data_IF_490346828618
#
_entry.id   IF_490346828618
#
_cell.length_a   1.000
_cell.length_b   1.000
_cell.length_c   1.000
_cell.angle_alpha   90.00
_cell.angle_beta   90.00
_cell.angle_gamma   90.00
#
_symmetry.space_group_name_H-M   'P 1'
#
loop_
_entity.id
_entity.type
_entity.pdbx_description
1 polymer ?
#
# COMPACT_ATOMS: atom_id res chain seq x y z
N UNK A 1 -10.66 -3.24 27.78
CA UNK A 1 -11.29 -3.75 26.47
C UNK A 1 -9.76 -4.09 26.13
N UNK A 2 -9.26 -5.88 26.12
CA UNK A 2 -8.15 -6.06 25.37
C UNK A 2 -7.87 -6.46 24.67
N UNK A 3 -7.10 -6.75 23.85
CA UNK A 3 -6.18 -6.60 22.16
C UNK A 3 -6.41 -8.37 22.12
N UNK A 4 -6.42 -8.73 20.57
CA UNK A 4 -6.63 -10.42 20.84
C UNK A 4 -5.61 -9.83 19.19
N UNK A 5 -4.25 -10.30 19.58
CA UNK A 5 -3.81 -10.93 18.17
C UNK A 5 -4.15 -12.92 18.04
N UNK A 6 -4.10 -12.82 16.18
CA UNK A 6 -4.70 -14.09 16.46
C UNK A 6 -3.64 -14.64 15.29
N UNK A 7 -2.46 -15.55 15.11
CA UNK A 7 -3.04 -16.54 15.76
C UNK A 7 -2.28 -18.03 14.81
N UNK A 8 -1.02 -17.59 14.48
CA UNK A 8 -0.41 -19.00 13.08
C UNK A 8 -0.34 -20.27 14.03
N UNK A 9 -0.81 -21.07 12.79
CA UNK A 9 -1.00 -22.80 14.24
C UNK A 9 0.31 -23.27 14.51
N UNK A 10 0.46 -23.81 15.99
CA UNK A 10 2.26 -24.46 16.59
C UNK A 10 1.45 -25.91 15.84
N UNK A 11 1.87 -26.31 15.28
CA UNK A 11 1.89 -27.99 14.81
C UNK A 11 3.03 -28.80 15.69
N UNK A 12 2.86 -29.24 16.82
CA UNK A 12 3.53 -30.01 17.26
C UNK A 12 3.81 -31.54 16.68
N UNK A 13 4.72 -31.23 16.31
CA UNK A 13 5.72 -33.25 15.96
C UNK A 13 6.69 -33.23 17.38
N UNK A 14 6.47 -34.62 17.48
CA UNK A 14 7.53 -34.77 18.48
C UNK A 14 8.35 -35.34 17.88
N UNK A 15 9.78 -35.54 17.60
CA UNK A 15 10.64 -36.82 17.34
C UNK A 15 12.23 -36.32 18.24
N UNK A 16 12.01 -37.00 19.28
CA UNK A 16 13.51 -37.12 19.81
C UNK A 16 14.64 -36.69 19.31
N UNK A 17 16.05 -36.11 20.00
CA UNK A 17 17.36 -36.48 19.16
C UNK A 17 18.06 -35.62 18.65
N UNK A 18 18.95 -34.65 19.05
CA UNK A 18 20.24 -34.15 18.48
C UNK A 18 20.78 -34.39 17.38
N UNK A 19 20.71 -33.48 16.71
CA UNK A 19 21.74 -32.54 15.34
C UNK A 19 21.41 -31.05 15.46
N UNK A 20 22.23 -30.24 16.33
CA UNK A 20 22.30 -29.26 16.10
C UNK A 20 23.48 -28.63 15.32
N UNK A 21 22.91 -29.07 13.90
CA UNK A 21 24.33 -28.31 12.51
C UNK A 21 23.32 -26.98 12.89
N UNK A 22 24.57 -25.96 13.09
CA UNK A 22 24.53 -24.56 12.92
C UNK A 22 23.26 -24.09 11.63
N UNK A 23 22.39 -23.58 11.92
CA UNK A 23 21.69 -22.85 11.52
C UNK A 23 21.94 -21.69 11.25
N UNK A 24 22.91 -21.02 10.63
CA UNK A 24 24.06 -19.36 9.75
C UNK A 24 22.36 -18.70 9.46
N UNK A 25 21.91 -18.04 9.85
CA UNK A 25 21.16 -17.34 9.55
C UNK A 25 21.53 -16.17 8.41
N UNK A 26 20.76 -16.20 7.15
CA UNK A 26 21.07 -15.22 5.99
C UNK A 26 21.56 -13.93 6.74
N UNK A 27 23.25 -13.80 6.39
CA UNK A 27 23.41 -12.16 6.54
C UNK A 27 21.72 -11.51 5.77
N UNK A 28 21.18 -10.84 6.82
CA UNK A 28 20.54 -9.44 6.18
C UNK A 28 21.79 -9.01 5.07
N UNK A 29 21.72 -8.69 3.91
CA UNK A 29 22.13 -8.11 3.14
C UNK A 29 22.22 -6.58 3.21
N UNK A 30 23.04 -6.07 3.31
CA UNK A 30 23.27 -4.46 3.71
C UNK A 30 21.98 -3.65 2.98
N UNK A 31 20.60 -3.73 3.82
CA UNK A 31 19.69 -2.46 2.90
C UNK A 31 20.30 -1.76 2.13
N UNK A 32 20.42 -1.78 0.60
CA UNK A 32 20.69 -0.53 -0.23
C UNK A 32 19.93 0.84 0.51
N UNK A 33 20.78 2.01 0.66
CA UNK A 33 20.48 3.16 1.50
C UNK A 33 19.34 3.55 0.22
N UNK A 34 18.27 3.56 0.34
CA UNK A 34 17.15 4.58 -0.18
C UNK A 34 17.35 5.75 0.22
N UNK A 35 18.74 6.29 -0.56
CA UNK A 35 19.00 7.58 -0.59
C UNK A 35 19.07 7.83 -2.43
N UNK A 36 18.32 7.56 -3.31
CA UNK A 36 17.73 8.02 -4.56
C UNK A 36 16.56 8.95 -4.02
N UNK A 37 16.70 10.09 -4.33
CA UNK A 37 15.50 10.67 -4.04
C UNK A 37 14.46 10.57 -5.28
N UNK A 38 13.71 9.50 -4.93
CA UNK A 38 12.39 8.79 -5.94
C UNK A 38 11.79 9.78 -5.91
N UNK A 39 10.94 11.04 -6.69
CA UNK A 39 9.97 11.26 -6.72
C UNK A 39 9.14 10.80 -7.04
N UNK A 40 8.18 10.98 -5.85
CA UNK A 40 6.95 10.00 -5.55
C UNK A 40 5.63 9.94 -5.96
N UNK A 41 5.84 11.35 -6.92
CA UNK A 41 4.64 11.55 -7.86
C UNK A 41 5.00 11.35 -9.40
N UNK A 42 6.29 10.78 -9.81
CA UNK A 42 6.96 10.35 -10.97
C UNK A 42 5.61 9.07 -11.70
N UNK A 43 5.03 8.12 -10.78
CA UNK A 43 3.80 7.12 -11.73
C UNK A 43 2.47 7.84 -12.35
N UNK A 44 2.43 8.96 -12.04
CA UNK A 44 1.20 9.49 -11.81
C UNK A 44 1.52 10.39 -13.37
N UNK A 45 0.02 10.45 -14.02
CA UNK A 45 0.26 11.67 -14.96
C UNK A 45 0.02 13.05 -14.88
N UNK A 46 0.55 14.27 -15.62
CA UNK A 46 0.60 15.80 -15.21
C UNK A 46 -0.56 15.94 -14.26
N UNK A 47 -1.63 15.77 -14.76
CA UNK A 47 -2.95 16.49 -14.47
C UNK A 47 -2.95 15.43 -12.83
N UNK A 48 -2.96 14.49 -12.81
CA UNK A 48 -3.09 14.08 -11.09
C UNK A 48 -1.60 14.38 -10.42
N UNK A 49 -0.06 14.88 -10.83
CA UNK A 49 0.49 15.74 -10.00
C UNK A 49 -0.10 17.09 -9.58
N UNK A 50 -0.44 17.87 -10.86
CA UNK A 50 -1.01 19.37 -10.40
C UNK A 50 -1.64 19.00 -10.04
N UNK A 51 -2.92 18.35 -9.93
CA UNK A 51 -4.12 17.89 -8.89
C UNK A 51 -3.59 18.09 -6.96
N UNK A 52 -2.83 16.66 -7.16
CA UNK A 52 -2.15 16.73 -5.86
C UNK A 52 -1.38 17.77 -4.80
N UNK A 53 -0.19 18.60 -5.88
CA UNK A 53 0.43 19.22 -5.63
C UNK A 53 -0.39 20.42 -5.16
N UNK A 54 -1.70 20.99 -5.53
CA UNK A 54 -2.66 22.22 -4.85
C UNK A 54 -3.23 21.82 -4.07
N UNK A 55 -3.38 20.14 -3.78
CA UNK A 55 -4.55 19.96 -2.44
C UNK A 55 -3.56 19.24 -1.54
N UNK A 56 -2.01 19.16 -1.46
CA UNK A 56 -1.37 18.68 -0.36
C UNK A 56 0.20 19.19 -0.20
N UNK A 57 0.74 19.80 0.71
CA UNK A 57 1.64 20.39 0.77
C UNK A 57 3.42 19.18 0.46
N UNK A 58 2.46 17.66 0.33
CA UNK A 58 3.41 16.68 0.01
C UNK A 58 2.88 15.44 0.21
N UNK A 59 3.32 14.38 -0.34
CA UNK A 59 3.23 12.51 -0.13
C UNK A 59 3.60 12.51 1.47
N UNK A 60 2.93 11.29 1.85
CA UNK A 60 2.93 10.94 3.61
C UNK A 60 4.01 10.21 3.15
N UNK A 61 4.75 9.24 4.11
CA UNK A 61 5.73 7.99 3.25
C UNK A 61 5.04 7.14 3.15
N UNK A 62 3.86 6.55 3.66
CA UNK A 62 3.08 5.57 3.25
C UNK A 62 2.39 5.80 1.96
N UNK A 63 2.52 6.63 1.50
CA UNK A 63 2.44 7.38 -0.37
C UNK A 63 3.15 7.03 -1.12
N UNK A 64 4.56 7.59 -0.60
CA UNK A 64 6.03 7.88 -1.54
C UNK A 64 6.25 6.88 -1.11
N UNK A 65 6.14 5.68 -0.53
CA UNK A 65 6.80 4.17 -0.48
C UNK A 65 5.80 3.70 -1.33
N UNK A 66 4.69 3.42 -1.30
CA UNK A 66 3.67 2.67 -1.65
C UNK A 66 2.99 2.96 -3.48
N UNK A 67 3.41 4.07 -3.63
CA UNK A 67 3.10 4.30 -5.12
C UNK A 67 4.33 3.87 -6.50
N UNK A 68 5.40 3.94 -5.93
CA UNK A 68 6.55 3.19 -7.22
C UNK A 68 6.28 1.53 -7.12
N UNK A 69 5.66 0.53 -5.95
CA UNK A 69 5.14 -0.56 -5.71
C UNK A 69 3.75 -0.57 -6.49
N UNK A 70 2.80 -0.28 -5.97
CA UNK A 70 1.87 -0.15 -6.37
C UNK A 70 1.84 -0.29 -8.06
N UNK A 71 2.80 0.86 -8.88
CA UNK A 71 3.02 1.17 -9.89
C UNK A 71 3.50 0.17 -10.58
N UNK A 72 3.95 -1.01 -10.04
CA UNK A 72 5.18 -1.90 -10.72
C UNK A 72 3.90 -3.08 -11.14
N UNK A 73 3.07 -3.12 -10.72
CA UNK A 73 1.89 -4.11 -11.27
C UNK A 73 1.46 -5.11 -10.13
N UNK A 74 2.61 -5.18 -9.35
CA UNK A 74 2.10 -6.31 -8.21
C UNK A 74 1.48 -6.32 -7.25
N UNK A 75 1.34 -7.31 -6.39
CA UNK A 75 0.46 -6.88 -5.77
C UNK A 75 1.23 -6.38 -4.23
N UNK A 76 0.36 -5.35 -3.03
CA UNK A 76 1.23 -4.34 -2.60
C UNK A 76 0.19 -4.30 -1.34
N UNK A 77 0.46 -4.47 -0.21
CA UNK A 77 0.15 -4.31 1.34
C UNK A 77 1.35 -2.94 1.86
N UNK A 78 0.21 -2.13 2.42
CA UNK A 78 0.29 -1.07 2.90
C UNK A 78 0.50 -0.81 4.10
N UNK A 79 1.07 -1.39 5.12
CA UNK A 79 0.95 -1.40 6.74
C UNK A 79 1.56 -0.22 7.28
N UNK A 80 0.63 0.77 7.39
CA UNK A 80 0.96 2.05 8.13
C UNK A 80 -0.30 2.65 9.32
N UNK A 81 0.37 3.38 9.99
CA UNK A 81 -1.14 4.09 10.76
C UNK A 81 -2.50 4.54 10.16
N UNK A 82 -3.30 4.29 11.07
CA UNK A 82 -4.44 5.56 11.06
C UNK A 82 -4.01 7.01 10.70
N UNK A 83 -4.77 7.99 9.78
CA UNK A 83 -4.10 9.12 8.74
C UNK A 83 -3.16 9.17 8.28
N UNK A 84 -2.66 8.05 7.89
CA UNK A 84 -0.88 8.08 7.47
C UNK A 84 -1.51 8.06 5.44
N UNK A 85 -2.36 8.29 5.22
CA UNK A 85 -3.10 8.86 3.71
C UNK A 85 -3.19 7.24 2.86
N UNK A 86 -3.15 6.12 3.10
CA UNK A 86 -3.16 4.69 2.75
C UNK A 86 -4.63 4.64 1.71
N UNK A 87 -5.35 5.39 2.41
CA UNK A 87 -6.38 5.29 1.28
C UNK A 87 -6.20 6.35 0.17
N UNK A 88 -5.88 7.60 0.07
CA UNK A 88 -5.28 8.05 -1.23
C UNK A 88 -4.08 7.35 -1.84
N UNK A 89 -3.25 6.60 -1.04
CA UNK A 89 -2.45 6.23 -1.77
C UNK A 89 -2.94 4.85 -2.85
N UNK A 90 -3.84 4.42 -2.59
CA UNK A 90 -4.33 3.17 -3.28
C UNK A 90 -5.51 3.95 -4.18
N UNK A 91 -6.34 4.83 -3.83
CA UNK A 91 -7.20 5.10 -4.93
C UNK A 91 -6.38 6.20 -5.93
N UNK A 92 -5.54 7.07 -5.79
CA UNK A 92 -5.18 7.85 -6.53
C UNK A 92 -4.56 6.93 -7.57
N UNK A 93 -3.94 6.11 -7.59
CA UNK A 93 -3.38 5.79 -8.64
C UNK A 93 -3.96 4.74 -9.22
N UNK A 94 -5.65 3.81 -8.53
CA UNK A 94 -6.26 3.35 -9.70
C UNK A 94 -7.22 4.55 -10.67
N UNK A 95 -7.28 5.92 -9.80
CA UNK A 95 -8.42 6.56 -10.78
C UNK A 95 -7.25 7.23 -11.64
N UNK A 96 -5.90 7.67 -11.94
CA UNK A 96 -5.13 8.01 -12.64
C UNK A 96 -4.66 7.36 -13.65
N UNK A 97 -5.03 5.61 -13.49
CA UNK A 97 -4.93 4.54 -14.50
C UNK A 97 -6.47 4.84 -15.16
N UNK A 98 -7.46 4.44 -15.08
CA UNK A 98 -8.34 5.36 -15.66
C UNK A 98 -8.71 5.90 -16.50
N UNK A 99 -8.33 7.12 -16.22
CA UNK A 99 -8.04 8.43 -16.73
C UNK A 99 -7.00 8.27 -17.94
N UNK A 100 -6.21 7.73 -17.40
CA UNK A 100 -5.15 7.44 -18.76
C UNK A 100 -5.37 6.65 -20.03
N UNK A 101 -6.07 5.82 -19.44
CA UNK A 101 -6.12 4.06 -20.41
C UNK A 101 -8.03 3.89 -20.48
N UNK A 102 -8.83 4.81 -21.25
CA UNK A 102 -10.42 5.22 -20.99
C UNK A 102 -10.97 3.68 -21.34
N UNK A 103 -12.24 3.43 -20.87
CA UNK A 103 -12.78 2.11 -21.43
C UNK A 103 -14.09 1.74 -21.02
N UNK A 104 -14.91 0.84 -21.35
CA UNK A 104 -16.16 0.21 -20.34
C UNK A 104 -15.58 -0.89 -19.44
N UNK A 105 -16.69 -1.42 -18.56
CA UNK A 105 -16.71 -2.29 -17.70
C UNK A 105 -16.32 -1.60 -16.42
N UNK A 106 -16.29 -3.00 -15.42
CA UNK A 106 -15.60 -2.61 -13.94
C UNK A 106 -14.41 -3.05 -14.03
N UNK A 107 -13.30 -1.97 -13.94
CA UNK A 107 -12.10 -2.05 -13.81
C UNK A 107 -11.36 -1.41 -12.78
N UNK A 108 -12.21 -0.71 -11.83
CA UNK A 108 -11.49 -0.71 -10.21
C UNK A 108 -12.08 -1.29 -9.10
N UNK A 109 -11.82 -2.43 -8.93
CA UNK A 109 -13.28 -3.32 -7.42
C UNK A 109 -12.12 -2.67 -5.55
N UNK A 110 -13.00 -1.79 -5.45
CA UNK A 110 -12.91 -1.27 -4.20
C UNK A 110 -13.85 -2.29 -2.81
N UNK A 111 -12.81 -2.83 -1.43
CA UNK A 111 -13.83 -3.87 -0.64
C UNK A 111 -13.14 -3.12 0.26
N UNK A 112 -14.12 -2.57 1.05
CA UNK A 112 -14.06 -2.29 2.61
C UNK A 112 -14.62 -3.87 3.67
N UNK A 113 -14.48 -3.58 5.14
CA UNK A 113 -15.07 -4.16 6.21
C UNK A 113 -16.19 -3.57 6.65
N UNK A 114 -16.55 -2.61 5.87
CA UNK A 114 -17.55 -1.65 6.74
C UNK A 114 -18.14 -0.84 5.87
N UNK A 115 -19.57 -0.84 5.66
CA UNK A 115 -20.30 -0.18 4.82
C UNK A 115 -20.43 1.57 5.39
N UNK A 116 -20.23 2.19 6.13
CA UNK A 116 -19.50 3.55 6.40
C UNK A 116 -18.41 4.02 5.09
N UNK A 117 -17.61 3.31 5.63
CA UNK A 117 -16.29 3.97 5.23
C UNK A 117 -16.55 3.62 3.24
N UNK A 118 -17.31 2.60 2.74
CA UNK A 118 -17.81 3.00 1.34
C UNK A 118 -18.45 3.98 1.43
N UNK A 119 -19.31 4.57 2.25
CA UNK A 119 -19.94 5.49 1.70
C UNK A 119 -19.14 7.11 2.06
N UNK A 120 -17.95 7.12 2.65
CA UNK A 120 -16.98 7.92 3.23
C UNK A 120 -16.45 8.14 1.66
N UNK A 121 -16.15 6.87 1.51
CA UNK A 121 -15.08 7.05 -0.18
C UNK A 121 -15.67 7.63 -0.99
N UNK A 122 -17.05 6.90 -1.08
CA UNK A 122 -17.92 7.63 -2.53
C UNK A 122 -18.27 8.93 -2.23
N UNK A 123 -18.16 9.67 -1.49
CA UNK A 123 -18.47 10.55 -1.02
C UNK A 123 -17.35 11.83 -1.58
N UNK A 124 -16.03 10.69 -1.17
CA UNK A 124 -15.07 11.75 -1.40
C UNK A 124 -14.20 11.25 -3.05
N UNK A 125 -14.84 10.56 -3.46
CA UNK A 125 -14.73 10.64 -4.93
C UNK A 125 -15.59 11.45 -5.89
N UNK A 126 -17.15 11.75 -5.30
CA UNK A 126 -17.39 12.85 -5.98
C UNK A 126 -17.39 14.51 -6.06
N UNK A 127 -15.78 14.40 -4.55
CA UNK A 127 -15.14 15.73 -4.78
C UNK A 127 -14.64 16.34 -5.74
N UNK A 128 -14.42 17.69 -6.10
CA UNK A 128 -13.91 18.04 -7.07
C UNK A 128 -12.04 17.27 -7.58
N UNK A 129 -12.02 16.69 -8.52
CA UNK A 129 -11.08 16.01 -8.68
C UNK A 129 -10.08 17.47 -9.83
#
# INVERSE_FOLDING_TARGET
MPVFLLGIRRLLCSSTSSDARRYKPPRHASTPGYSDQVNPLAPFSPKTRTWFERAFAGPTPAQALGWPAIASGGHVLIQAPTGSGKTLAAFLYGIDRLDRNPGGGLRLLYVSPLKALNYDIERNLRGPL
#
